data_IF_138253219117
#
_entry.id   IF_138253219117
#
_cell.length_a   1.000
_cell.length_b   1.000
_cell.length_c   1.000
_cell.angle_alpha   90.00
_cell.angle_beta   90.00
_cell.angle_gamma   90.00
#
_symmetry.space_group_name_H-M   'P 1'
#
loop_
_entity.id
_entity.type
_entity.pdbx_description
1 polymer ?
#
# COMPACT_ATOMS: atom_id res chain seq x y z
N UNK A 1 9.03 43.27 24.64
CA UNK A 1 8.20 42.16 25.23
C UNK A 1 9.16 41.21 25.12
N UNK A 2 9.30 40.40 26.03
CA UNK A 2 9.68 38.89 25.95
C UNK A 2 9.29 37.61 25.91
N UNK A 3 9.42 36.95 24.95
CA UNK A 3 8.78 35.54 24.82
C UNK A 3 9.28 34.61 25.65
N UNK A 4 9.25 34.18 26.90
CA UNK A 4 9.14 32.64 27.51
C UNK A 4 9.05 32.09 27.21
N UNK A 5 9.93 30.71 26.50
CA UNK A 5 9.46 29.30 26.40
C UNK A 5 8.90 28.90 27.35
N UNK A 6 7.84 28.19 27.22
CA UNK A 6 7.89 26.74 28.72
C UNK A 6 7.94 26.02 27.99
N UNK A 7 8.86 25.27 28.43
CA UNK A 7 9.31 23.55 28.41
C UNK A 7 8.31 22.94 29.03
N UNK A 8 7.04 22.61 28.22
CA UNK A 8 6.20 21.10 28.90
C UNK A 8 7.30 19.97 29.10
N UNK A 9 7.07 19.81 30.39
CA UNK A 9 7.96 18.57 30.65
C UNK A 9 6.97 16.85 30.04
N UNK A 10 7.05 16.30 28.84
CA UNK A 10 6.60 15.29 28.43
C UNK A 10 7.75 14.21 29.67
N UNK A 11 6.30 13.45 30.21
CA UNK A 11 6.73 12.21 30.96
C UNK A 11 6.92 11.40 29.73
N UNK A 12 8.09 10.49 29.54
CA UNK A 12 8.26 9.52 28.49
C UNK A 12 7.87 8.34 29.28
N UNK A 13 6.80 7.75 28.71
CA UNK A 13 7.09 6.08 29.39
C UNK A 13 7.94 5.15 28.23
N UNK A 14 8.43 4.24 29.23
CA UNK A 14 9.34 3.04 28.70
C UNK A 14 10.08 3.06 27.98
N UNK A 15 12.13 2.63 28.23
CA UNK A 15 12.71 2.14 27.57
C UNK A 15 12.90 0.96 27.63
N UNK A 16 12.38 0.45 26.17
CA UNK A 16 12.86 -0.73 25.36
C UNK A 16 14.26 -1.08 25.71
N UNK A 17 15.32 -2.30 25.72
CA UNK A 17 16.69 -2.29 25.41
C UNK A 17 16.55 -3.58 24.80
N UNK A 18 17.06 -3.37 23.47
CA UNK A 18 16.87 -4.35 22.75
C UNK A 18 18.37 -5.09 22.66
N UNK A 19 18.92 -6.65 23.29
CA UNK A 19 19.28 -7.04 23.06
C UNK A 19 19.75 -8.67 22.17
N UNK A 20 20.31 -8.70 20.83
CA UNK A 20 20.68 -9.78 20.16
C UNK A 20 21.43 -10.60 20.82
N UNK A 21 20.62 -12.34 20.66
CA UNK A 21 21.38 -13.05 20.88
C UNK A 21 21.05 -14.24 20.33
N UNK A 22 22.36 -14.59 19.07
CA UNK A 22 22.60 -15.38 18.16
C UNK A 22 22.76 -16.62 18.61
N UNK A 23 22.62 -18.20 18.58
CA UNK A 23 23.31 -19.00 19.19
C UNK A 23 24.26 -19.72 17.99
N UNK A 24 25.35 -20.11 18.48
CA UNK A 24 26.83 -20.83 18.23
C UNK A 24 27.17 -21.49 17.26
N UNK A 25 26.03 -21.92 16.53
CA UNK A 25 25.99 -23.21 15.67
C UNK A 25 25.90 -23.52 14.34
N UNK A 26 25.66 -21.93 14.21
CA UNK A 26 25.59 -22.07 12.23
C UNK A 26 26.94 -21.16 11.73
N UNK A 27 27.50 -22.00 10.94
CA UNK A 27 28.59 -20.87 9.71
C UNK A 27 27.95 -19.72 9.39
N UNK A 28 27.51 -18.73 10.20
CA UNK A 28 27.31 -17.45 9.56
C UNK A 28 27.42 -16.68 7.93
N UNK A 29 26.75 -16.47 7.00
CA UNK A 29 26.50 -15.67 6.21
C UNK A 29 26.21 -14.46 6.59
N UNK A 30 27.22 -13.32 6.83
CA UNK A 30 27.42 -12.52 7.79
C UNK A 30 26.19 -11.46 7.14
N UNK A 31 25.34 -10.93 7.17
CA UNK A 31 24.68 -9.93 7.23
C UNK A 31 24.91 -9.05 8.22
N UNK A 32 25.68 -7.72 8.46
CA UNK A 32 25.69 -7.01 9.21
C UNK A 32 24.58 -6.25 9.34
N UNK A 33 23.46 -6.97 10.20
CA UNK A 33 22.66 -6.06 10.46
C UNK A 33 22.61 -5.01 11.81
N UNK A 34 23.61 -4.17 12.02
CA UNK A 34 24.29 -3.37 12.52
C UNK A 34 22.73 -2.56 13.28
N UNK A 35 22.28 -2.45 14.88
CA UNK A 35 22.04 -1.66 15.59
C UNK A 35 22.37 -0.13 15.21
N UNK A 36 21.47 0.35 15.56
CA UNK A 36 21.05 2.09 15.24
C UNK A 36 21.61 2.94 16.17
N UNK A 37 22.29 2.80 17.51
CA UNK A 37 22.81 3.29 18.34
C UNK A 37 23.92 4.40 17.89
N UNK A 38 24.38 3.60 16.76
CA UNK A 38 26.07 4.21 16.57
C UNK A 38 26.01 5.12 14.91
N UNK A 39 25.01 5.52 14.83
CA UNK A 39 24.95 6.63 13.55
C UNK A 39 25.12 7.93 14.41
N UNK A 40 25.63 8.65 14.71
CA UNK A 40 25.46 10.36 15.00
C UNK A 40 25.79 10.54 13.92
N UNK A 41 24.39 11.39 13.52
CA UNK A 41 24.42 12.60 12.90
C UNK A 41 25.53 12.41 11.51
N UNK A 42 24.79 11.96 10.57
CA UNK A 42 25.65 11.86 9.39
C UNK A 42 24.26 11.76 7.90
N UNK A 43 23.64 12.80 7.78
CA UNK A 43 22.94 13.57 6.93
C UNK A 43 22.08 12.53 5.50
N UNK A 44 21.36 12.36 5.24
CA UNK A 44 20.35 12.35 3.85
C UNK A 44 21.27 11.11 2.92
N UNK A 45 20.48 10.53 2.99
CA UNK A 45 20.04 9.75 2.27
C UNK A 45 20.99 8.24 1.85
N UNK A 46 21.93 7.40 2.38
CA UNK A 46 22.14 5.95 2.21
C UNK A 46 21.60 4.80 2.71
N UNK A 47 21.40 4.32 2.23
CA UNK A 47 20.92 2.78 2.59
C UNK A 47 22.21 2.16 2.21
N UNK A 48 22.89 1.66 3.51
CA UNK A 48 24.32 0.96 3.38
C UNK A 48 23.80 -0.59 3.58
N UNK A 49 24.07 -1.02 1.95
CA UNK A 49 24.11 -2.32 2.26
C UNK A 49 25.47 -2.79 3.29
N UNK A 50 25.74 -3.54 3.91
CA UNK A 50 26.72 -3.77 5.03
C UNK A 50 27.38 -5.22 4.18
N UNK A 51 28.35 -4.98 2.99
CA UNK A 51 28.90 -6.23 2.26
C UNK A 51 29.29 -6.09 1.00
N UNK A 52 28.37 -4.98 0.38
CA UNK A 52 28.89 -4.73 -0.98
C UNK A 52 30.39 -3.85 -1.80
N UNK A 53 30.63 -4.45 -2.57
CA UNK A 53 31.72 -3.50 -3.22
C UNK A 53 31.35 -2.38 -4.03
N UNK A 54 31.82 -1.65 -3.84
CA UNK A 54 31.84 -0.26 -4.56
C UNK A 54 31.14 -0.58 -5.80
N UNK A 55 31.92 -1.52 -6.83
CA UNK A 55 30.82 -2.23 -8.21
C UNK A 55 29.49 -2.09 -7.89
N UNK A 56 29.07 -3.30 -7.14
CA UNK A 56 28.09 -3.74 -6.74
C UNK A 56 27.12 -2.40 -6.76
N UNK A 57 27.53 -1.64 -5.55
CA UNK A 57 26.49 -0.47 -5.15
C UNK A 57 26.48 0.12 -6.36
N UNK A 58 27.30 0.24 -7.62
CA UNK A 58 27.39 1.39 -8.78
C UNK A 58 26.25 1.13 -9.89
N UNK A 59 26.03 -0.75 -9.78
CA UNK A 59 25.15 -1.11 -10.54
C UNK A 59 24.01 -1.05 -10.08
N UNK A 60 23.67 -0.93 -8.69
CA UNK A 60 22.32 -0.82 -8.30
C UNK A 60 21.74 0.12 -8.46
N UNK A 61 22.48 1.28 -8.42
CA UNK A 61 22.09 2.48 -8.45
C UNK A 61 21.76 2.84 -9.89
N UNK A 62 22.55 2.35 -10.51
CA UNK A 62 22.12 2.25 -12.30
C UNK A 62 21.08 1.80 -12.60
N UNK A 63 20.22 0.45 -12.14
CA UNK A 63 19.02 0.02 -12.20
C UNK A 63 17.57 1.01 -11.20
N UNK A 64 18.45 1.69 -10.29
CA UNK A 64 17.59 2.68 -9.88
C UNK A 64 16.99 3.79 -10.89
N UNK A 65 18.31 4.11 -11.32
CA UNK A 65 18.16 5.26 -12.28
C UNK A 65 17.36 5.00 -13.83
N UNK A 66 17.69 3.54 -13.82
CA UNK A 66 16.49 3.50 -14.97
C UNK A 66 14.84 2.99 -15.05
N UNK A 67 14.60 2.92 -13.62
CA UNK A 67 13.30 2.55 -12.82
C UNK A 67 12.51 3.56 -12.84
N UNK A 68 13.87 4.62 -12.65
CA UNK A 68 13.32 6.29 -12.15
C UNK A 68 12.58 6.94 -13.59
N UNK A 69 14.26 6.52 -14.42
CA UNK A 69 13.81 7.59 -16.05
C UNK A 69 12.48 6.60 -16.20
N UNK A 70 12.05 4.88 -16.31
CA UNK A 70 10.92 4.49 -16.82
C UNK A 70 9.52 5.07 -16.10
N UNK A 71 9.36 5.21 -14.88
CA UNK A 71 8.55 5.65 -14.24
C UNK A 71 8.34 7.28 -14.51
N UNK A 72 8.91 8.40 -14.59
CA UNK A 72 9.02 9.55 -15.46
C UNK A 72 8.79 9.54 -16.79
N UNK A 73 8.93 8.83 -17.64
CA UNK A 73 8.16 8.74 -19.16
C UNK A 73 7.23 7.76 -18.91
N UNK A 74 6.27 7.70 -18.02
CA UNK A 74 5.08 6.79 -17.91
C UNK A 74 4.04 8.11 -17.88
N UNK A 75 2.76 7.87 -18.36
CA UNK A 75 2.07 8.25 -18.85
C UNK A 75 1.16 9.41 -16.99
N UNK A 76 0.28 10.15 -17.35
CA UNK A 76 -0.21 10.52 -16.03
C UNK A 76 -1.15 9.33 -15.30
N UNK A 77 -1.83 8.81 -16.15
CA UNK A 77 -2.57 7.66 -15.80
C UNK A 77 -2.13 6.37 -15.61
N UNK A 78 -0.78 6.35 -16.16
CA UNK A 78 0.28 4.95 -15.94
C UNK A 78 0.36 5.22 -14.65
N UNK A 79 0.82 5.87 -14.23
CA UNK A 79 1.50 6.82 -12.73
C UNK A 79 0.60 6.37 -11.80
N UNK A 80 -0.70 6.81 -12.13
CA UNK A 80 -1.64 6.78 -10.98
C UNK A 80 -2.24 5.19 -10.61
N UNK A 81 -2.06 4.38 -11.67
CA UNK A 81 -1.82 2.66 -11.28
C UNK A 81 -0.91 2.36 -10.44
N UNK A 82 0.05 3.20 -10.32
CA UNK A 82 1.37 2.70 -9.47
C UNK A 82 0.96 3.46 -8.38
N UNK A 83 0.21 4.59 -7.89
CA UNK A 83 -0.01 5.21 -6.60
C UNK A 83 -1.23 4.56 -6.03
N UNK A 84 -2.10 3.87 -6.80
CA UNK A 84 -3.43 3.52 -6.27
C UNK A 84 -2.64 2.37 -5.29
N UNK A 85 -2.01 1.30 -6.23
CA UNK A 85 -1.54 -0.10 -5.76
C UNK A 85 -1.16 0.41 -4.07
N UNK A 86 -0.37 1.19 -3.70
CA UNK A 86 0.11 1.69 -2.47
C UNK A 86 -1.15 2.16 -1.54
N UNK A 87 -2.09 2.32 -2.49
CA UNK A 87 -3.15 2.73 -1.25
C UNK A 87 -4.47 1.76 -1.66
N UNK A 88 -4.58 0.79 -0.64
CA UNK A 88 -5.78 -0.06 -0.67
C UNK A 88 -5.45 -0.85 -2.49
N UNK A 89 -5.56 -0.37 -3.38
CA UNK A 89 -4.95 -1.31 -4.68
C UNK A 89 -4.35 -2.85 -4.60
N UNK A 90 -3.59 -2.47 -3.62
CA UNK A 90 -2.59 -3.89 -3.59
C UNK A 90 -3.82 -5.22 -2.73
N UNK A 91 -4.59 -4.61 -2.05
CA UNK A 91 -5.86 -5.62 -1.35
C UNK A 91 -6.67 -5.93 -2.61
N UNK A 92 -7.38 -4.82 -3.24
CA UNK A 92 -8.17 -5.17 -4.60
C UNK A 92 -7.35 -6.41 -5.54
N UNK A 93 -6.30 -5.87 -6.15
CA UNK A 93 -5.20 -6.47 -6.95
C UNK A 93 -5.25 -8.08 -6.68
N UNK A 94 -4.64 -8.31 -5.38
CA UNK A 94 -4.85 -10.05 -4.68
C UNK A 94 -5.46 -10.49 -4.42
N UNK A 95 -7.04 -9.80 -4.05
CA UNK A 95 -8.20 -10.17 -3.94
C UNK A 95 -8.53 -10.73 -5.23
N UNK A 96 -8.88 -9.94 -6.57
CA UNK A 96 -8.71 -10.48 -7.67
C UNK A 96 -7.90 -11.72 -8.53
N UNK A 97 -6.91 -11.43 -8.05
CA UNK A 97 -5.96 -12.80 -8.72
C UNK A 97 -6.00 -13.65 -7.58
N UNK A 98 -6.47 -14.15 -6.56
CA UNK A 98 -7.25 -14.99 -6.26
C UNK A 98 -8.56 -15.85 -6.16
N UNK A 99 -8.81 -15.16 -7.14
CA UNK A 99 -10.38 -15.55 -7.32
C UNK A 99 -11.36 -15.49 -6.16
N UNK A 100 -10.71 -14.31 -5.25
CA UNK A 100 -11.77 -14.03 -3.85
C UNK A 100 -12.29 -12.42 -4.00
N UNK A 101 -12.29 -12.06 -5.27
CA UNK A 101 -12.76 -10.56 -5.16
C UNK A 101 -14.42 -10.96 -4.79
N UNK A 102 -14.70 -10.14 -4.29
CA UNK A 102 -16.16 -9.71 -4.00
C UNK A 102 -16.70 -8.19 -3.81
N UNK A 103 -17.17 -7.69 -4.58
CA UNK A 103 -17.90 -6.43 -4.96
C UNK A 103 -18.17 -6.01 -3.67
N UNK A 104 -19.36 -6.60 -3.06
CA UNK A 104 -19.88 -5.78 -1.40
C UNK A 104 -19.06 -5.53 -0.83
N UNK A 105 -17.97 -6.32 -0.61
CA UNK A 105 -16.97 -6.57 0.62
C UNK A 105 -16.04 -5.29 0.00
N UNK A 106 -15.31 -5.10 -0.93
CA UNK A 106 -14.56 -4.22 -1.32
C UNK A 106 -15.00 -2.96 -1.72
N UNK A 107 -16.03 -2.47 -1.67
CA UNK A 107 -16.45 -1.45 -2.08
C UNK A 107 -16.41 -0.08 -0.70
N UNK A 108 -16.14 -1.00 0.38
CA UNK A 108 -15.78 0.21 1.46
C UNK A 108 -14.05 -0.08 1.35
N UNK A 109 -13.23 -0.24 0.32
CA UNK A 109 -11.96 0.16 0.17
C UNK A 109 -11.96 1.12 -0.84
N UNK A 110 -13.24 1.74 -1.32
CA UNK A 110 -13.22 2.37 -2.24
C UNK A 110 -14.08 4.19 -1.70
N UNK A 111 -14.81 3.78 -0.38
CA UNK A 111 -15.11 4.95 0.25
C UNK A 111 -14.87 4.57 1.57
N UNK A 112 -13.90 5.07 1.94
CA UNK A 112 -13.83 5.02 3.78
C UNK A 112 -14.86 6.17 4.18
N UNK A 113 -16.11 6.25 4.89
CA UNK A 113 -16.96 6.74 5.05
C UNK A 113 -16.59 7.96 6.33
N UNK A 114 -15.63 8.11 6.73
CA UNK A 114 -14.49 9.04 7.83
C UNK A 114 -13.62 10.06 7.08
N UNK A 115 -12.90 9.87 5.88
CA UNK A 115 -12.07 10.52 5.75
C UNK A 115 -12.42 11.28 4.23
N UNK A 116 -12.54 12.29 4.39
CA UNK A 116 -12.99 13.06 3.26
C UNK A 116 -11.87 13.13 2.07
N UNK A 117 -10.78 12.89 2.36
CA UNK A 117 -9.39 12.80 0.87
C UNK A 117 -9.06 12.00 0.43
N UNK A 118 -10.19 10.52 0.80
CA UNK A 118 -9.23 9.10 0.01
C UNK A 118 -9.33 9.22 -0.88
N UNK A 119 -7.96 8.92 -1.52
CA UNK A 119 -7.60 8.71 -2.89
C UNK A 119 -8.45 7.57 -3.22
N UNK A 120 -9.20 7.09 -4.65
CA UNK A 120 -10.37 5.83 -5.36
C UNK A 120 -9.57 5.13 -6.18
N UNK A 121 -8.89 3.85 -5.78
CA UNK A 121 -7.68 2.78 -6.12
C UNK A 121 -8.41 2.59 -7.35
N UNK A 122 -9.39 2.60 -8.04
CA UNK A 122 -9.75 2.08 -8.99
C UNK A 122 -10.34 3.23 -10.00
N UNK A 123 -9.94 4.56 -9.68
CA UNK A 123 -10.12 5.67 -10.64
C UNK A 123 -9.67 6.01 -11.89
N UNK A 124 -8.45 5.40 -11.83
CA UNK A 124 -7.83 5.58 -12.84
C UNK A 124 -8.33 3.81 -14.22
N UNK A 125 -8.70 3.52 -13.89
CA UNK A 125 -9.31 2.08 -14.70
C UNK A 125 -10.89 2.54 -14.84
N UNK A 126 -11.84 3.18 -13.91
CA UNK A 126 -12.38 4.07 -14.13
C UNK A 126 -12.88 4.65 -15.59
N UNK A 127 -12.08 5.57 -15.27
CA UNK A 127 -11.80 6.52 -15.99
C UNK A 127 -11.24 5.98 -17.87
N UNK A 128 -10.51 5.12 -17.71
CA UNK A 128 -10.61 4.06 -19.39
C UNK A 128 -11.59 3.85 -19.32
N UNK A 129 -12.30 2.95 -18.89
CA UNK A 129 -13.18 2.44 -18.96
C UNK A 129 -14.61 2.97 -19.73
N UNK A 130 -15.02 4.02 -18.92
CA UNK A 130 -15.74 5.06 -19.07
C UNK A 130 -15.19 5.69 -20.51
N UNK A 131 -14.05 6.40 -20.79
CA UNK A 131 -13.87 6.78 -21.95
C UNK A 131 -13.87 6.47 -23.17
N UNK A 132 -13.60 4.63 -23.29
CA UNK A 132 -13.32 3.76 -24.10
C UNK A 132 -14.78 2.94 -24.35
N UNK A 133 -16.24 3.29 -23.39
CA UNK A 133 -17.01 2.63 -23.79
C UNK A 133 -17.97 3.57 -24.80
N UNK A 134 -18.86 2.81 -25.73
CA UNK A 134 -19.47 3.41 -26.16
C UNK A 134 -21.08 3.24 -25.88
N UNK A 135 -21.32 2.45 -24.99
CA UNK A 135 -22.76 2.42 -24.23
C UNK A 135 -22.18 2.24 -22.61
N UNK A 136 -23.04 3.21 -22.71
CA UNK A 136 -23.08 4.00 -21.19
C UNK A 136 -24.09 3.12 -20.03
N UNK A 137 -25.26 2.41 -20.51
CA UNK A 137 -26.15 1.70 -20.05
C UNK A 137 -26.03 0.42 -19.54
N UNK A 138 -25.01 -0.09 -19.98
CA UNK A 138 -23.56 -1.65 -19.40
C UNK A 138 -23.33 -1.36 -18.65
N UNK A 139 -22.76 0.62 -18.13
CA UNK A 139 -21.85 0.87 -17.15
C UNK A 139 -22.79 1.30 -15.87
N UNK A 140 -23.54 2.21 -16.17
CA UNK A 140 -24.63 2.61 -15.34
C UNK A 140 -25.81 1.72 -15.31
N UNK A 141 -26.01 1.24 -13.44
CA UNK A 141 -28.12 0.96 -13.52
C UNK A 141 -28.22 2.27 -12.65
N UNK A 142 -29.15 3.22 -13.38
CA UNK A 142 -30.20 3.77 -13.16
C UNK A 142 -30.91 3.16 -12.03
N UNK A 143 -31.07 2.79 -10.82
CA UNK A 143 -32.07 2.29 -10.26
C UNK A 143 -32.25 2.89 -9.14
N UNK A 144 -33.47 3.91 -8.92
CA UNK A 144 -34.28 4.71 -7.92
C UNK A 144 -34.67 4.07 -6.77
N UNK A 145 -34.16 2.86 -6.32
CA UNK A 145 -34.44 2.07 -5.30
C UNK A 145 -33.74 2.83 -4.32
N UNK A 146 -34.16 4.37 -4.08
CA UNK A 146 -33.70 4.85 -3.15
C UNK A 146 -34.08 4.82 -1.73
N UNK A 147 -34.55 3.26 -1.25
CA UNK A 147 -34.35 2.63 0.24
C UNK A 147 -32.44 2.83 0.01
N UNK A 148 -32.13 2.09 -1.04
CA UNK A 148 -30.14 1.69 -0.74
C UNK A 148 -29.86 3.00 -1.23
N UNK A 149 -30.37 3.91 -1.78
CA UNK A 149 -29.42 5.28 -2.18
C UNK A 149 -29.09 5.75 -0.93
N UNK A 150 -27.53 5.49 -0.61
CA UNK A 150 -27.18 6.24 0.39
C UNK A 150 -26.32 7.37 -0.11
N UNK A 151 -26.83 7.96 -1.47
CA UNK A 151 -27.06 9.38 -2.34
C UNK A 151 -27.41 10.30 -0.98
N UNK A 152 -26.58 10.95 -0.05
CA UNK A 152 -26.57 11.85 0.61
C UNK A 152 -26.67 12.97 0.20
N UNK A 153 -27.02 13.95 -0.55
CA UNK A 153 -26.55 15.03 -0.89
C UNK A 153 -25.66 15.81 -0.29
N UNK A 154 -25.66 15.46 1.23
CA UNK A 154 -24.08 15.93 2.02
C UNK A 154 -22.51 15.76 1.44
N UNK A 155 -22.60 15.01 0.55
CA UNK A 155 -21.59 14.76 -0.38
C UNK A 155 -21.17 16.10 -1.36
N UNK A 156 -22.28 16.97 -1.92
CA UNK A 156 -22.27 17.80 -2.67
C UNK A 156 -22.39 19.25 -1.86
N UNK A 157 -23.17 19.08 -1.09
CA UNK A 157 -23.46 20.39 0.01
C UNK A 157 -22.71 20.90 0.54
N UNK A 158 -21.74 19.93 0.92
CA UNK A 158 -20.20 19.99 2.02
C UNK A 158 -18.97 20.98 0.84
N UNK A 159 -19.47 20.37 -0.37
CA UNK A 159 -17.93 21.51 -1.06
C UNK A 159 -18.65 22.99 -1.65
N UNK A 160 -20.07 23.00 -1.56
CA UNK A 160 -20.38 24.12 -2.05
C UNK A 160 -20.47 25.56 -0.52
N UNK A 161 -20.96 24.61 0.67
CA UNK A 161 -21.08 25.94 1.79
C UNK A 161 -19.64 25.98 2.32
N UNK A 162 -18.41 25.17 2.47
CA UNK A 162 -17.34 25.36 3.23
C UNK A 162 -16.57 26.70 2.46
N UNK A 163 -16.71 26.86 1.73
CA UNK A 163 -15.67 27.89 0.74
C UNK A 163 -16.76 29.81 1.72
N UNK A 164 -17.71 29.64 1.69
CA UNK A 164 -18.04 30.33 1.84
C UNK A 164 -18.78 31.07 3.67
N UNK A 165 -19.62 30.39 4.24
CA UNK A 165 -20.19 30.51 5.36
C UNK A 165 -19.72 29.32 6.34
N UNK A 166 -18.91 29.66 7.27
CA UNK A 166 -18.54 28.73 8.62
C UNK A 166 -19.35 28.74 9.42
N UNK A 167 -20.23 28.47 9.80
CA UNK A 167 -21.65 28.01 10.40
C UNK A 167 -21.81 26.75 10.97
N UNK A 168 -21.38 26.78 12.21
CA UNK A 168 -21.78 25.16 13.26
C UNK A 168 -23.00 24.49 12.56
N UNK A 169 -23.07 23.14 11.74
CA UNK A 169 -24.13 22.65 11.17
C UNK A 169 -24.36 21.75 12.96
N UNK A 170 -25.93 21.83 13.08
CA UNK A 170 -26.44 21.38 13.64
C UNK A 170 -27.46 20.81 13.40
N UNK A 171 -27.63 19.20 13.35
CA UNK A 171 -27.76 18.07 12.93
C UNK A 171 -29.44 17.93 12.60
N UNK A 172 -30.38 19.04 12.10
CA UNK A 172 -31.31 18.85 11.68
C UNK A 172 -31.37 19.10 10.49
N UNK A 173 -30.80 17.82 9.98
CA UNK A 173 -30.51 17.29 8.34
C UNK A 173 -31.49 16.84 7.80
N UNK A 174 -32.36 16.64 8.13
CA UNK A 174 -33.46 15.65 8.01
C UNK A 174 -34.67 15.87 6.65
N UNK A 175 -34.21 17.62 6.68
CA UNK A 175 -35.52 18.31 5.37
C UNK A 175 -34.63 18.84 4.30
N UNK A 176 -33.16 18.52 4.60
CA UNK A 176 -32.77 18.95 2.88
C UNK A 176 -32.56 17.78 2.15
N UNK A 177 -33.07 16.85 2.34
CA UNK A 177 -33.40 15.68 1.11
C UNK A 177 -34.17 16.64 0.23
N UNK A 178 -33.83 17.51 -0.64
CA UNK A 178 -34.50 17.46 -1.57
C UNK A 178 -34.44 16.45 -2.59
N UNK A 179 -35.18 15.63 -2.82
CA UNK A 179 -35.69 15.02 -4.03
C UNK A 179 -35.13 15.31 -5.34
N UNK A 180 -33.99 15.12 -6.26
CA UNK A 180 -34.33 15.01 -7.43
C UNK A 180 -35.01 14.17 -8.22
N UNK A 181 -35.50 14.81 -9.30
CA UNK A 181 -36.01 14.32 -10.11
C UNK A 181 -34.97 13.00 -11.07
N UNK A 182 -35.78 12.05 -11.72
CA UNK A 182 -35.14 10.86 -12.44
C UNK A 182 -34.43 11.64 -13.38
N UNK A 183 -34.93 12.54 -13.95
CA UNK A 183 -34.10 13.93 -15.29
C UNK A 183 -33.06 14.11 -14.65
N UNK A 184 -33.28 14.97 -13.44
CA UNK A 184 -32.08 15.82 -13.30
C UNK A 184 -31.08 15.12 -12.79
N UNK A 185 -31.42 13.83 -12.35
CA UNK A 185 -30.35 12.63 -11.85
C UNK A 185 -29.35 12.47 -13.26
N UNK A 186 -30.65 11.98 -14.06
CA UNK A 186 -30.02 11.67 -15.49
C UNK A 186 -28.93 13.17 -16.26
N UNK A 187 -29.63 13.97 -16.05
CA UNK A 187 -28.61 15.20 -16.50
C UNK A 187 -26.94 15.37 -15.57
N UNK A 188 -26.71 15.12 -14.66
CA UNK A 188 -25.93 15.46 -13.77
C UNK A 188 -25.01 13.95 -14.23
N UNK A 189 -25.71 12.22 -14.03
CA UNK A 189 -24.73 11.51 -14.50
C UNK A 189 -23.92 11.69 -15.98
N UNK A 190 -24.64 12.22 -17.37
CA UNK A 190 -24.29 12.25 -18.48
C UNK A 190 -23.73 14.00 -18.55
N UNK A 191 -23.25 14.69 -17.57
CA UNK A 191 -22.84 15.66 -17.33
C UNK A 191 -21.07 15.34 -17.11
N UNK A 192 -21.15 14.10 -15.55
CA UNK A 192 -20.28 13.59 -15.40
C UNK A 192 -19.42 12.69 -16.94
N UNK A 193 -20.27 11.92 -17.22
CA UNK A 193 -19.53 11.34 -18.42
C UNK A 193 -19.00 11.83 -19.43
N UNK A 194 -20.05 13.20 -19.63
CA UNK A 194 -18.74 13.89 -20.73
C UNK A 194 -17.63 14.39 -20.10
N UNK A 195 -17.57 14.57 -19.34
CA UNK A 195 -16.28 15.22 -18.68
C UNK A 195 -15.04 14.23 -18.81
N UNK A 196 -15.51 13.22 -18.16
CA UNK A 196 -14.53 12.19 -18.27
C UNK A 196 -14.12 11.61 -19.94
N UNK A 197 -15.06 11.60 -20.84
CA UNK A 197 -15.33 11.72 -22.01
C UNK A 197 -14.20 12.72 -22.75
N UNK A 198 -14.33 13.83 -22.70
CA UNK A 198 -13.90 14.88 -23.19
C UNK A 198 -12.43 15.68 -22.55
N UNK A 199 -12.36 14.99 -21.45
CA UNK A 199 -11.43 16.03 -20.58
C UNK A 199 -9.73 15.19 -20.18
N UNK A 200 -8.79 15.03 -20.44
CA UNK A 200 -7.90 14.46 -19.97
C UNK A 200 -8.08 14.02 -18.13
N UNK A 201 -7.15 13.38 -17.87
CA UNK A 201 -7.55 12.60 -16.25
C UNK A 201 -6.95 13.85 -15.55
N UNK A 202 -7.78 14.68 -14.91
CA UNK A 202 -7.64 15.83 -13.88
C UNK A 202 -8.73 15.94 -12.89
N UNK A 203 -8.26 16.93 -11.52
CA UNK A 203 -9.74 16.51 -10.76
C UNK A 203 -10.67 16.71 -11.27
N UNK A 204 -11.48 17.60 -12.04
CA UNK A 204 -12.54 17.54 -12.51
C UNK A 204 -13.26 15.81 -13.03
N UNK A 205 -12.49 15.29 -13.86
CA UNK A 205 -12.68 13.82 -13.94
C UNK A 205 -12.47 12.79 -12.86
N UNK A 206 -11.85 13.32 -12.02
CA UNK A 206 -11.79 12.66 -10.78
C UNK A 206 -12.68 12.23 -10.18
N UNK A 207 -13.25 13.81 -9.80
CA UNK A 207 -14.52 14.06 -8.85
C UNK A 207 -15.46 13.49 -9.47
N UNK A 208 -15.72 13.74 -11.27
CA UNK A 208 -17.37 12.82 -11.56
C UNK A 208 -16.97 11.34 -11.39
N UNK A 209 -15.64 10.53 -11.73
CA UNK A 209 -15.57 9.56 -11.19
C UNK A 209 -16.20 9.00 -9.75
N UNK A 210 -15.73 9.83 -9.09
CA UNK A 210 -15.99 9.43 -7.96
C UNK A 210 -17.65 9.43 -7.47
N UNK A 211 -18.08 10.49 -8.10
CA UNK A 211 -19.73 10.84 -7.95
C UNK A 211 -20.26 9.65 -8.66
N UNK A 212 -19.94 8.90 -9.46
CA UNK A 212 -20.23 7.92 -10.94
C UNK A 212 -20.53 6.74 -10.07
N UNK A 213 -19.51 6.80 -8.45
CA UNK A 213 -19.34 5.52 -7.81
C UNK A 213 -20.88 3.89 -7.49
N UNK A 214 -21.62 5.20 -7.01
CA UNK A 214 -22.72 4.67 -6.70
C UNK A 214 -23.65 4.17 -7.78
N UNK A 215 -23.62 4.64 -9.06
CA UNK A 215 -24.28 3.78 -10.31
C UNK A 215 -23.33 2.66 -10.83
N UNK A 216 -22.24 2.41 -10.18
CA UNK A 216 -21.43 1.49 -10.86
C UNK A 216 -22.08 0.08 -10.50
N UNK A 217 -22.60 -0.60 -11.30
CA UNK A 217 -22.70 -2.50 -11.56
C UNK A 217 -21.25 -3.36 -10.94
N UNK A 218 -22.17 -4.02 -10.56
CA UNK A 218 -20.89 -4.79 -9.83
C UNK A 218 -20.20 -5.58 -11.52
N UNK A 219 -20.68 -5.91 -12.42
CA UNK A 219 -20.46 -5.72 -13.10
C UNK A 219 -18.72 -5.24 -14.10
N UNK A 220 -19.50 -3.96 -14.49
CA UNK A 220 -18.24 -2.75 -14.39
C UNK A 220 -17.42 -2.73 -13.45
N UNK A 221 -17.55 -2.74 -12.20
CA UNK A 221 -16.41 -2.71 -11.12
C UNK A 221 -15.71 -4.41 -11.46
N UNK A 222 -15.97 -5.29 -11.41
CA UNK A 222 -15.36 -6.66 -12.00
C UNK A 222 -14.65 -6.13 -12.94
N UNK A 223 -14.79 -5.17 -14.14
CA UNK A 223 -14.12 -4.90 -15.21
C UNK A 223 -13.14 -4.31 -14.96
N UNK A 224 -13.94 -2.91 -13.96
CA UNK A 224 -12.29 -2.13 -13.70
C UNK A 224 -11.65 -2.72 -13.12
N UNK A 225 -11.72 -3.84 -11.99
CA UNK A 225 -10.49 -4.55 -11.36
C UNK A 225 -9.88 -5.43 -12.27
N UNK A 226 -10.39 -5.98 -13.05
CA UNK A 226 -9.49 -6.81 -14.36
C UNK A 226 -8.63 -6.02 -15.01
N UNK A 227 -9.47 -4.69 -15.86
CA UNK A 227 -8.42 -3.99 -16.29
C UNK A 227 -6.90 -3.35 -15.38
N UNK A 228 -7.53 -2.90 -13.80
CA UNK A 228 -6.19 -2.59 -13.17
C UNK A 228 -5.45 -3.56 -12.95
N UNK A 229 -5.81 -4.75 -12.94
CA UNK A 229 -4.78 -5.83 -12.40
C UNK A 229 -3.58 -5.82 -14.01
N UNK A 230 -4.35 -6.21 -15.17
CA UNK A 230 -3.84 -6.44 -16.48
C UNK A 230 -2.76 -4.99 -16.22
N UNK A 231 -3.21 -3.70 -16.24
CA UNK A 231 -2.63 -3.04 -16.08
C UNK A 231 -1.28 -2.69 -15.30
N UNK A 232 -1.31 -2.73 -14.37
CA UNK A 232 -0.72 -2.97 -13.50
C UNK A 232 0.59 -4.12 -13.52
N UNK A 233 0.44 -5.13 -14.02
CA UNK A 233 1.16 -5.84 -14.58
C UNK A 233 1.80 -5.52 -15.83
N UNK A 234 0.85 -5.22 -16.67
CA UNK A 234 1.89 -4.47 -18.03
C UNK A 234 2.73 -3.99 -17.80
N UNK A 235 2.89 -3.04 -16.84
CA UNK A 235 3.72 -1.94 -16.10
C UNK A 235 4.68 -2.55 -15.48
N UNK A 236 4.66 -3.28 -14.67
CA UNK A 236 5.86 -3.86 -13.81
C UNK A 236 6.51 -4.72 -15.17
N UNK A 237 5.74 -5.62 -16.11
CA UNK A 237 6.50 -6.76 -16.76
C UNK A 237 7.39 -5.30 -17.89
N UNK A 238 7.20 -4.50 -18.29
CA UNK A 238 7.55 -3.36 -19.39
C UNK A 238 8.69 -2.66 -18.43
N UNK A 239 8.49 -2.54 -16.96
CA UNK A 239 9.90 -2.17 -16.45
C UNK A 239 11.19 -2.75 -16.99
N UNK A 240 12.72 -1.73 -16.19
CA UNK A 240 13.72 -1.99 -16.93
C UNK A 240 13.98 -3.25 -16.16
N UNK A 241 14.44 -4.61 -16.78
CA UNK A 241 14.90 -5.78 -15.70
C UNK A 241 15.69 -5.57 -14.68
N UNK A 242 15.96 -5.93 -13.70
CA UNK A 242 16.92 -6.18 -12.82
C UNK A 242 18.35 -6.46 -13.43
N UNK A 243 19.52 -5.38 -13.15
CA UNK A 243 20.87 -5.61 -14.00
C UNK A 243 21.46 -6.31 -12.64
N UNK A 244 21.65 -6.87 -11.65
CA UNK A 244 22.03 -7.76 -10.73
C UNK A 244 21.24 -8.36 -10.12
N UNK A 245 21.61 -9.12 -9.43
CA UNK A 245 20.71 -10.05 -8.27
C UNK A 245 20.58 -8.98 -7.01
N UNK A 246 19.49 -8.81 -6.72
CA UNK A 246 19.11 -8.18 -5.17
C UNK A 246 18.52 -8.50 -4.05
N UNK A 247 18.41 -8.51 -3.09
CA UNK A 247 18.36 -9.34 -1.84
C UNK A 247 16.93 -7.63 -1.70
N UNK A 248 15.97 -8.66 -1.46
CA UNK A 248 14.91 -7.93 -0.69
C UNK A 248 14.15 -8.73 0.12
N UNK A 249 13.27 -7.78 1.67
CA UNK A 249 12.69 -8.21 2.72
C UNK A 249 11.05 -7.61 2.61
N UNK A 250 10.36 -9.29 3.23
CA UNK A 250 8.72 -9.12 3.18
C UNK A 250 8.29 -9.42 4.30
N UNK A 251 8.06 -8.50 5.75
CA UNK A 251 7.21 -8.79 6.70
C UNK A 251 6.08 -9.63 6.44
N UNK A 252 5.61 -10.71 6.82
CA UNK A 252 4.04 -11.62 6.41
C UNK A 252 3.14 -11.82 7.70
N UNK A 253 2.15 -11.26 7.79
CA UNK A 253 1.17 -11.62 8.88
C UNK A 253 0.54 -13.14 8.86
N UNK A 254 0.91 -13.28 7.41
CA UNK A 254 0.03 -14.84 6.90
C UNK A 254 1.42 -15.97 5.75
N UNK A 255 0.74 -16.95 6.00
CA UNK A 255 1.75 -17.78 5.19
C UNK A 255 1.40 -18.39 4.09
N UNK A 256 1.90 -16.83 3.05
CA UNK A 256 1.49 -16.59 1.32
C UNK A 256 3.10 -17.97 0.83
N UNK A 257 3.55 -17.64 1.61
CA UNK A 257 5.19 -19.09 1.00
C UNK A 257 5.26 -20.31 2.08
N UNK A 258 5.28 -21.20 1.21
CA UNK A 258 4.91 -22.55 1.74
C UNK A 258 5.80 -22.63 2.98
N UNK A 259 6.01 -23.07 4.23
CA UNK A 259 7.01 -23.52 4.97
C UNK A 259 7.93 -24.89 4.96
N UNK A 260 7.64 -25.41 3.32
CA UNK A 260 8.53 -26.41 3.46
C UNK A 260 9.36 -26.15 2.13
N UNK A 261 9.83 -26.69 1.79
CA UNK A 261 10.94 -27.10 0.77
C UNK A 261 10.05 -27.06 -0.78
N UNK A 262 10.81 -26.32 -1.64
CA UNK A 262 9.80 -26.44 -2.94
C UNK A 262 9.63 -25.10 -3.68
N UNK A 263 9.08 -25.08 -4.86
CA UNK A 263 9.24 -24.18 -5.74
C UNK A 263 7.73 -23.88 -5.54
N UNK A 264 7.21 -22.37 -5.52
CA UNK A 264 5.52 -22.30 -6.11
C UNK A 264 5.34 -20.89 -6.47
N UNK A 265 4.50 -21.06 -7.71
CA UNK A 265 4.33 -20.15 -8.43
C UNK A 265 3.11 -19.18 -7.30
N UNK A 266 3.19 -17.65 -7.55
CA UNK A 266 2.45 -16.79 -6.69
C UNK A 266 1.51 -16.44 -7.71
N UNK A 267 -0.07 -16.23 -7.41
CA UNK A 267 -0.60 -15.67 -7.91
C UNK A 267 -0.57 -14.23 -7.71
N UNK A 268 0.02 -13.81 -6.50
CA UNK A 268 0.01 -12.63 -5.69
C UNK A 268 0.97 -11.39 -6.64
N UNK A 269 0.44 -10.33 -6.82
CA UNK A 269 1.54 -9.30 -6.96
C UNK A 269 2.31 -9.28 -5.05
N UNK A 270 3.47 -8.97 -5.33
CA UNK A 270 4.51 -9.34 -4.26
C UNK A 270 4.94 -8.43 -4.27
N UNK A 271 4.74 -7.47 -2.70
CA UNK A 271 5.32 -6.25 -2.42
C UNK A 271 6.67 -6.43 -1.40
N UNK A 272 7.79 -5.94 -1.68
CA UNK A 272 8.79 -6.14 -0.99
C UNK A 272 9.40 -5.03 -0.77
N UNK A 273 10.01 -5.00 0.33
CA UNK A 273 10.75 -3.81 0.53
C UNK A 273 12.84 -3.65 0.50
N UNK A 274 13.46 -3.20 -0.19
CA UNK A 274 14.45 -3.17 0.24
C UNK A 274 15.33 -2.89 1.72
N UNK A 275 14.50 -2.54 2.58
CA UNK A 275 14.73 -1.75 3.95
C UNK A 275 14.31 -3.01 4.72
N UNK A 276 15.00 -3.71 5.56
CA UNK A 276 14.55 -5.35 6.79
C UNK A 276 13.81 -4.15 7.52
N UNK A 277 14.38 -3.39 8.40
CA UNK A 277 13.57 -2.02 9.01
C UNK A 277 11.90 -2.00 8.93
N UNK A 278 11.91 -1.58 7.39
CA UNK A 278 10.74 -1.26 7.44
C UNK A 278 9.78 -2.86 7.07
N UNK A 279 10.45 -3.40 6.45
CA UNK A 279 9.63 -5.04 6.07
C UNK A 279 9.11 -5.42 7.58
N UNK A 280 10.11 -5.48 8.75
CA UNK A 280 9.65 -5.85 9.85
C UNK A 280 8.87 -5.47 10.94
N UNK A 281 8.55 -4.03 10.39
CA UNK A 281 7.31 -2.87 10.75
C UNK A 281 5.85 -3.68 10.38
N UNK A 282 6.06 -4.45 9.24
CA UNK A 282 4.64 -5.03 8.84
C UNK A 282 4.60 -6.99 9.27
N UNK A 283 5.58 -7.28 10.33
CA UNK A 283 5.63 -8.48 10.90
C UNK A 283 4.13 -8.66 12.04
N UNK A 284 4.11 -7.09 12.52
CA UNK A 284 3.07 -7.77 14.33
C UNK A 284 3.61 -8.22 14.82
N UNK A 285 2.89 -8.33 16.51
CA UNK A 285 3.11 -9.26 16.96
C UNK A 285 2.53 -10.70 16.66
N UNK A 286 2.35 -11.02 15.26
CA UNK A 286 2.07 -12.36 14.80
C UNK A 286 3.22 -13.27 14.57
N UNK A 287 3.10 -14.80 14.88
CA UNK A 287 4.01 -15.76 15.36
C UNK A 287 4.71 -16.03 14.16
N UNK A 288 4.40 -15.05 12.38
CA UNK A 288 4.83 -15.59 11.82
C UNK A 288 6.41 -14.39 10.92
N UNK A 289 6.47 -14.03 10.06
CA UNK A 289 7.86 -14.79 9.23
C UNK A 289 8.51 -14.11 8.54
N UNK A 290 9.69 -13.35 8.40
CA UNK A 290 10.33 -12.48 7.79
C UNK A 290 11.05 -13.46 6.20
N UNK A 291 10.46 -13.09 5.30
CA UNK A 291 11.24 -13.07 3.84
C UNK A 291 12.16 -12.58 3.83
N UNK A 292 13.35 -13.22 3.56
CA UNK A 292 14.62 -12.49 2.74
C UNK A 292 14.48 -12.98 1.88
N UNK A 293 14.44 -12.38 0.46
CA UNK A 293 14.27 -12.87 -1.03
C UNK A 293 15.19 -12.74 -1.98
N UNK A 294 15.82 -13.15 -2.49
CA UNK A 294 16.77 -13.05 -3.27
C UNK A 294 16.55 -12.98 -4.92
N UNK A 295 16.12 -11.68 -5.62
CA UNK A 295 15.96 -11.35 -6.72
C UNK A 295 16.70 -11.43 -7.59
N UNK A 296 16.74 -12.46 -8.57
CA UNK A 296 17.89 -12.58 -9.59
C UNK A 296 18.21 -11.99 -10.70
N UNK A 297 19.01 -11.34 -11.03
CA UNK A 297 19.18 -10.76 -12.32
C UNK A 297 18.15 -11.03 -13.78
N UNK A 298 17.95 -10.11 -14.38
CA UNK A 298 16.97 -10.46 -15.46
C UNK A 298 15.34 -10.55 -14.78
N UNK A 299 15.15 -10.44 -13.55
CA UNK A 299 13.74 -10.36 -13.37
C UNK A 299 12.98 -9.43 -13.59
N UNK A 300 11.88 -9.24 -13.79
CA UNK A 300 11.00 -8.09 -14.37
C UNK A 300 10.29 -7.65 -13.25
N UNK A 301 10.41 -7.05 -12.24
CA UNK A 301 9.97 -6.32 -11.14
C UNK A 301 10.13 -4.39 -11.43
N UNK A 302 9.36 -3.87 -10.53
CA UNK A 302 9.64 -2.14 -10.66
C UNK A 302 9.31 -1.55 -9.08
N UNK A 303 10.32 -1.05 -8.76
CA UNK A 303 10.76 0.21 -7.67
C UNK A 303 9.73 1.60 -7.67
N UNK A 304 8.52 1.37 -6.74
CA UNK A 304 8.02 2.40 -6.49
C UNK A 304 7.87 2.99 -4.76
N UNK A 305 8.91 2.80 -4.06
CA UNK A 305 9.26 3.38 -3.14
C UNK A 305 9.17 4.93 -3.43
N UNK A 306 10.12 5.55 -3.98
CA UNK A 306 9.85 7.01 -5.10
C UNK A 306 8.57 7.95 -5.01
N UNK A 307 7.13 6.51 -5.18
CA UNK A 307 6.04 6.96 -6.05
C UNK A 307 5.00 6.26 -5.13
N UNK A 308 5.33 5.87 -3.90
CA UNK A 308 4.40 5.42 -2.77
C UNK A 308 3.63 6.34 -2.01
N UNK A 309 2.36 6.38 -1.70
CA UNK A 309 1.59 6.95 -0.68
C UNK A 309 2.81 6.97 0.63
N UNK A 310 3.49 5.38 1.03
CA UNK A 310 4.75 5.27 2.26
C UNK A 310 5.88 5.74 1.82
N UNK A 311 6.48 6.91 1.20
CA UNK A 311 7.40 7.34 0.71
C UNK A 311 8.74 6.82 1.74
N UNK A 312 8.30 5.72 2.72
CA UNK A 312 9.95 5.45 2.98
C UNK A 312 10.29 3.93 3.27
N UNK A 313 9.21 3.19 2.27
CA UNK A 313 8.97 1.91 2.53
C UNK A 313 9.98 0.82 1.21
N UNK A 314 10.92 1.89 0.67
CA UNK A 314 11.98 1.47 -0.43
C UNK A 314 11.07 -0.08 -1.14
N UNK A 315 9.89 0.22 -1.94
CA UNK A 315 9.01 -0.76 -2.15
C UNK A 315 10.18 -1.49 -3.26
N UNK A 316 9.38 -2.84 -3.51
CA UNK A 316 9.73 -3.37 -4.88
C UNK A 316 8.59 -4.27 -5.17
N UNK A 317 8.13 -4.02 -6.22
CA UNK A 317 6.45 -4.46 -6.73
C UNK A 317 7.05 -5.75 -7.77
N UNK A 318 6.45 -7.39 -7.45
CA UNK A 318 6.77 -8.33 -8.27
C UNK A 318 5.49 -8.87 -8.93
N UNK A 319 5.63 -9.30 -9.93
CA UNK A 319 4.42 -9.75 -10.78
C UNK A 319 3.80 -10.74 -10.41
N UNK A 320 2.41 -10.53 -10.70
CA UNK A 320 1.57 -12.19 -10.78
C UNK A 320 2.41 -12.91 -11.51
N UNK A 321 2.14 -14.63 -11.47
CA UNK A 321 3.14 -15.59 -11.93
C UNK A 321 4.89 -15.74 -11.30
N UNK A 322 5.40 -14.95 -10.65
CA UNK A 322 6.32 -15.01 -9.76
C UNK A 322 6.61 -16.29 -9.18
N UNK A 323 7.64 -17.51 -9.46
CA UNK A 323 8.06 -18.44 -8.91
C UNK A 323 9.11 -18.16 -7.46
N UNK A 324 8.50 -18.58 -6.21
CA UNK A 324 9.76 -18.88 -4.99
C UNK A 324 9.98 -20.03 -5.08
N UNK A 325 11.39 -19.80 -4.81
CA UNK A 325 11.54 -21.51 -4.47
C UNK A 325 12.10 -20.94 -3.22
N UNK A 326 11.47 -21.94 -1.90
CA UNK A 326 11.96 -21.61 -0.70
C UNK A 326 13.64 -22.53 -0.33
N UNK A 327 14.41 -21.99 -0.23
CA UNK A 327 15.97 -22.67 0.09
C UNK A 327 16.04 -23.19 1.54
N UNK A 328 16.17 -22.24 2.32
CA UNK A 328 16.29 -22.43 4.02
C UNK A 328 15.46 -21.80 4.76
N UNK A 329 15.06 -22.33 6.24
CA UNK A 329 14.12 -21.78 7.04
C UNK A 329 15.02 -21.74 8.37
N UNK A 330 15.27 -20.55 8.84
CA UNK A 330 15.96 -20.42 10.37
C UNK A 330 15.38 -19.97 10.90
N UNK A 331 14.50 -20.66 11.99
CA UNK A 331 14.28 -20.68 13.27
C UNK A 331 14.94 -19.11 13.88
N UNK A 332 14.55 -18.11 14.84
CA UNK A 332 15.12 -16.67 15.08
C UNK A 332 13.81 -16.36 16.26
N UNK A 333 15.04 -16.73 17.22
CA UNK A 333 14.01 -16.67 18.43
C UNK A 333 14.39 -14.53 19.07
N UNK A 334 13.65 -13.80 18.95
CA UNK A 334 13.18 -12.62 19.58
C UNK A 334 12.88 -12.41 20.80
N UNK A 335 14.15 -11.78 21.89
CA UNK A 335 14.10 -11.76 23.17
C UNK A 335 14.07 -10.36 23.14
N UNK A 336 12.69 -9.87 23.97
CA UNK A 336 12.37 -8.59 24.62
C UNK A 336 12.21 -8.84 25.89
N UNK A 337 13.02 -7.86 26.63
CA UNK A 337 13.13 -7.60 28.15
C UNK A 337 12.20 -6.10 28.23
N UNK A 338 10.91 -6.21 28.82
CA UNK A 338 10.14 -5.05 29.08
C UNK A 338 9.71 -5.19 30.34
N UNK A 339 9.87 -3.67 31.30
CA UNK A 339 9.69 -3.48 32.72
C UNK A 339 8.16 -3.02 32.66
N UNK A 340 6.85 -3.73 33.53
CA UNK A 340 5.78 -3.89 33.61
C UNK A 340 5.34 -2.85 34.90
N UNK A 341 4.56 -1.94 34.71
CA UNK A 341 4.80 -1.55 36.44
C UNK A 341 3.56 -2.45 37.59
N UNK A 342 4.05 -2.44 38.67
CA UNK A 342 3.63 -3.39 39.93
C UNK A 342 2.28 -2.72 40.10
N UNK A 343 1.42 -3.37 40.58
CA UNK A 343 0.22 -2.85 40.74
C UNK A 343 -0.01 -2.84 42.53
N UNK A 344 0.79 -2.57 43.16
CA UNK A 344 1.30 -3.25 44.58
C UNK A 344 1.23 -1.12 44.95
N UNK A 345 0.68 -0.87 45.80
CA UNK A 345 0.92 0.25 46.39
C UNK A 345 2.33 0.61 46.84
N UNK A 346 3.23 -0.11 47.03
CA UNK A 346 4.58 -0.17 46.79
C UNK A 346 5.61 0.70 45.81
N UNK A 347 4.53 0.44 44.58
CA UNK A 347 5.52 0.77 43.39
C UNK A 347 6.84 -0.35 43.22
N UNK A 348 6.69 0.12 41.80
CA UNK A 348 8.00 -0.92 41.35
C UNK A 348 7.41 -1.46 40.04
N UNK A 349 8.34 -2.32 39.62
CA UNK A 349 8.69 -2.94 38.08
C UNK A 349 8.76 -4.34 37.78
N UNK A 350 7.93 -5.16 37.28
CA UNK A 350 8.19 -6.87 36.94
C UNK A 350 8.85 -6.29 35.70
N UNK A 351 9.84 -7.26 35.30
CA UNK A 351 10.61 -7.80 34.48
C UNK A 351 10.30 -8.83 33.83
N UNK A 352 9.36 -8.47 32.33
CA UNK A 352 9.15 -9.81 31.28
C UNK A 352 9.99 -10.14 30.80
N UNK A 353 10.35 -11.43 30.30
CA UNK A 353 10.87 -11.70 29.34
C UNK A 353 10.37 -12.09 28.13
N UNK A 354 10.19 -11.86 26.87
CA UNK A 354 8.91 -12.26 26.01
C UNK A 354 10.05 -13.07 24.57
N UNK A 355 9.88 -14.18 24.74
CA UNK A 355 10.38 -15.17 23.54
C UNK A 355 9.65 -14.90 22.46
N UNK A 356 9.51 -14.53 21.40
CA UNK A 356 8.82 -14.38 19.83
C UNK A 356 9.45 -15.43 19.28
N UNK A 357 9.08 -16.83 18.92
CA UNK A 357 10.45 -17.60 17.53
C UNK A 357 9.77 -17.15 16.42
N UNK A 358 10.06 -16.36 15.50
CA UNK A 358 9.86 -16.30 14.18
C UNK A 358 10.55 -16.85 13.39
N UNK A 359 10.05 -17.44 11.95
CA UNK A 359 11.36 -17.84 11.17
C UNK A 359 11.74 -16.95 9.79
N UNK A 360 13.16 -16.89 9.76
CA UNK A 360 13.48 -16.25 8.25
C UNK A 360 13.67 -17.43 7.55
N UNK A 361 12.81 -16.93 6.39
CA UNK A 361 12.60 -17.44 5.15
C UNK A 361 13.53 -17.07 4.49
N UNK A 362 14.55 -18.09 3.78
CA UNK A 362 15.23 -17.83 2.56
C UNK A 362 14.79 -17.95 0.93
N UNK A 363 14.24 -16.95 0.56
CA UNK A 363 13.94 -17.51 -0.66
C UNK A 363 15.03 -17.37 -1.98
N UNK A 364 14.35 -17.65 -3.17
CA UNK A 364 15.05 -16.89 -4.44
C UNK A 364 13.69 -17.15 -5.07
N UNK A 365 13.67 -16.23 -6.17
CA UNK A 365 12.67 -15.71 -7.57
C UNK A 365 13.70 -16.70 -8.84
N UNK A 366 12.89 -17.84 -9.26
CA UNK A 366 13.42 -18.11 -10.07
C UNK A 366 12.34 -17.36 -11.37
N UNK A 367 13.21 -17.28 -12.74
CA UNK A 367 13.02 -16.58 -14.16
C UNK A 367 11.49 -17.84 -14.89
#
# INVERSE_FOLDING_TARGET
>A
MEYKLHTVGIQIPYVAIHVDKMTENTKPFILNLGDEDYIGQVNKGRILYSGSTKEEYNVLLSWFHDQKIYIQDLSYIDKLYLLSYTYHGDRIANAWARGKFNVNKMRSLFIDDNDEEDFMPLAPAFYELIRNTKNYNNILKFSLDTKNAKYSPAWFDRFKDDEENNIDFTLESDNLRQFYTEQELENEVMEDLNIIKTEPFNIDSYMSICRLEAFYTDEFIEKAVEYYTNKLNTLIRNAPPLREDIHAFRGIKSAFIPKSEGEKLSVDFISTSLSYTKAREFMDNDRCCMKHILIKKGTKCIYIGDFSFVVSESEILLPPETTFKTINIVPYTKEYIYYKPKKTREGGFDMIEVKNKIDIIYCEVSN
#
